data_IF_885139476788
#
_entry.id   IF_885139476788
#
_cell.length_a   1.000
_cell.length_b   1.000
_cell.length_c   1.000
_cell.angle_alpha   90.00
_cell.angle_beta   90.00
_cell.angle_gamma   90.00
#
_symmetry.space_group_name_H-M   'P 1'
#
loop_
_entity.id
_entity.type
_entity.pdbx_description
1 polymer ?
#
# COMPACT_ATOMS: atom_id res chain seq x y z
N UNK A 1 -9.61 -14.01 -8.58
CA UNK A 1 -9.04 -14.26 -7.19
C UNK A 1 -7.90 -14.06 -6.78
N UNK A 2 -6.67 -14.53 -7.68
CA UNK A 2 -5.06 -14.03 -7.54
C UNK A 2 -4.91 -12.43 -7.26
N UNK A 3 -5.52 -11.48 -7.90
CA UNK A 3 -4.67 -10.40 -8.02
C UNK A 3 -5.78 -9.60 -6.67
N UNK A 4 -6.69 -9.77 -5.88
CA UNK A 4 -7.21 -9.23 -4.78
C UNK A 4 -6.37 -9.90 -3.31
N UNK A 5 -5.89 -11.11 -3.82
CA UNK A 5 -4.76 -11.82 -2.45
C UNK A 5 -3.40 -10.60 -2.44
N UNK A 6 -2.94 -10.75 -3.83
CA UNK A 6 -2.05 -9.85 -3.78
C UNK A 6 -2.16 -8.24 -3.05
N UNK A 7 -2.84 -7.98 -4.02
CA UNK A 7 -3.38 -6.38 -3.07
C UNK A 7 -3.49 -6.20 -1.60
N UNK A 8 -4.50 -7.40 -1.50
CA UNK A 8 -4.24 -7.50 -0.05
C UNK A 8 -2.97 -7.72 1.21
N UNK A 9 -2.02 -8.45 0.60
CA UNK A 9 -0.78 -8.64 0.98
C UNK A 9 -0.29 -7.55 0.82
N UNK A 10 0.07 -6.72 -0.33
CA UNK A 10 0.97 -5.31 -0.47
C UNK A 10 0.50 -4.16 0.29
N UNK A 11 -0.41 -4.22 0.39
CA UNK A 11 -1.71 -3.11 1.40
C UNK A 11 -0.86 -3.92 2.70
N UNK A 12 -1.21 -5.02 3.62
CA UNK A 12 -0.57 -5.35 4.60
C UNK A 12 0.72 -5.22 5.25
N UNK A 13 1.65 -5.61 3.92
CA UNK A 13 2.81 -4.56 4.06
C UNK A 13 3.08 -3.57 4.22
N UNK A 14 2.45 -2.59 3.40
CA UNK A 14 2.58 -1.33 3.79
C UNK A 14 2.29 -0.73 5.14
N UNK A 15 0.70 -1.19 5.63
CA UNK A 15 0.47 -1.05 7.07
C UNK A 15 1.48 -1.33 8.04
N UNK A 16 1.92 -2.80 7.59
CA UNK A 16 2.73 -2.87 8.49
C UNK A 16 4.30 -2.11 8.88
N UNK A 17 4.46 -1.26 8.11
CA UNK A 17 5.90 -0.38 7.71
C UNK A 17 4.97 0.92 8.83
N UNK A 18 4.28 1.58 8.44
CA UNK A 18 3.31 2.26 9.16
C UNK A 18 3.14 2.05 10.53
N UNK A 19 2.98 1.05 10.74
CA UNK A 19 2.25 0.65 12.15
C UNK A 19 4.06 0.54 13.05
N UNK A 20 5.11 -0.05 12.57
CA UNK A 20 6.05 -0.34 12.56
C UNK A 20 6.97 1.04 13.28
N UNK A 21 6.44 1.42 15.40
CA UNK A 21 7.24 2.40 15.87
C UNK A 21 8.33 2.51 15.81
N UNK A 22 9.31 1.38 15.58
CA UNK A 22 10.41 1.70 16.21
C UNK A 22 11.08 2.19 14.62
N UNK A 23 10.96 2.06 13.28
CA UNK A 23 11.45 2.83 12.22
C UNK A 23 11.55 3.88 12.67
N UNK A 24 12.59 5.02 12.63
CA UNK A 24 12.26 6.50 12.67
C UNK A 24 11.44 6.88 11.43
N UNK A 25 11.41 8.05 11.28
CA UNK A 25 10.45 8.98 10.49
C UNK A 25 11.47 9.13 9.75
N UNK A 26 12.36 9.51 9.62
CA UNK A 26 13.37 9.49 8.42
C UNK A 26 13.71 8.68 7.42
N UNK A 27 13.30 7.34 7.86
CA UNK A 27 13.45 6.52 6.91
C UNK A 27 12.05 6.10 6.76
N UNK A 28 10.58 6.01 7.96
CA UNK A 28 9.67 5.33 7.10
C UNK A 28 8.90 6.42 6.49
N UNK A 29 8.79 7.68 6.63
CA UNK A 29 8.43 8.50 5.38
C UNK A 29 8.74 8.33 4.42
N UNK A 30 10.47 8.13 3.45
CA UNK A 30 10.30 7.92 2.39
C UNK A 30 10.28 6.02 2.01
N UNK A 31 10.05 5.35 2.81
CA UNK A 31 9.79 3.85 2.36
C UNK A 31 8.13 3.65 2.16
N UNK A 32 7.34 4.50 3.11
CA UNK A 32 5.95 4.73 2.96
C UNK A 32 5.41 4.88 1.10
N UNK A 33 6.32 6.53 1.28
CA UNK A 33 6.36 6.84 0.22
C UNK A 33 6.37 6.51 -1.43
N UNK A 34 7.61 6.33 -1.34
CA UNK A 34 8.29 4.92 -2.29
C UNK A 34 7.73 3.50 -2.48
N UNK A 35 7.14 3.18 -1.37
CA UNK A 35 6.64 1.57 -1.64
C UNK A 35 5.70 0.99 -2.43
N UNK A 36 5.36 1.24 -3.28
CA UNK A 36 4.62 1.24 -4.44
C UNK A 36 6.25 0.73 -5.84
N UNK A 37 7.04 1.86 -5.85
CA UNK A 37 8.02 1.44 -6.30
C UNK A 37 9.39 -0.26 -5.62
N UNK A 38 9.38 -0.65 -4.87
CA UNK A 38 9.12 -1.92 -4.19
C UNK A 38 9.02 -3.09 -4.92
N UNK A 39 7.55 -2.87 -5.70
CA UNK A 39 6.60 -4.08 -6.06
C UNK A 39 7.64 -4.09 -7.25
N UNK A 40 8.28 -3.47 -7.69
CA UNK A 40 9.39 -3.93 -8.89
C UNK A 40 10.91 -4.42 -9.04
N UNK A 41 11.39 -4.24 -7.45
CA UNK A 41 12.84 -4.29 -7.10
C UNK A 41 12.70 -6.07 -6.74
N UNK A 42 12.89 -7.07 -7.55
CA UNK A 42 12.58 -8.43 -7.06
C UNK A 42 13.54 -8.94 -5.70
N UNK A 43 14.60 -8.00 -5.04
CA UNK A 43 15.29 -8.51 -4.15
C UNK A 43 14.70 -7.32 -2.50
N UNK A 44 14.21 -6.81 -2.66
CA UNK A 44 13.23 -6.02 -1.87
C UNK A 44 12.77 -6.32 -0.82
N UNK A 45 13.40 -6.21 0.31
CA UNK A 45 12.76 -7.25 1.70
C UNK A 45 12.99 -5.95 2.89
N UNK A 46 12.73 -6.03 3.38
CA UNK A 46 12.90 -5.53 5.46
C UNK A 46 12.60 -6.13 6.37
N UNK A 47 14.11 -6.21 6.81
CA UNK A 47 14.04 -7.51 8.20
C UNK A 47 14.47 -6.95 9.82
N UNK A 48 13.94 -5.25 9.58
CA UNK A 48 14.51 -4.84 10.77
C UNK A 48 13.22 -4.62 11.79
N UNK A 49 11.78 -4.75 10.96
CA UNK A 49 10.82 -4.68 11.40
C UNK A 49 10.38 -5.32 12.83
N UNK A 50 9.83 -5.13 14.17
CA UNK A 50 9.59 -5.81 14.94
C UNK A 50 7.58 -6.16 15.21
N UNK A 51 7.31 -5.76 13.91
CA UNK A 51 5.63 -5.97 14.22
C UNK A 51 5.03 -7.43 14.11
N UNK A 52 3.74 -7.10 14.46
CA UNK A 52 3.38 -8.80 14.31
C UNK A 52 3.21 -9.52 12.62
N UNK A 53 3.55 -8.72 11.91
CA UNK A 53 3.15 -9.01 10.56
C UNK A 53 4.38 -8.89 9.80
N UNK A 54 5.29 -9.03 10.26
CA UNK A 54 6.56 -8.46 9.67
C UNK A 54 6.99 -9.25 8.49
N UNK A 55 6.86 -11.04 8.45
CA UNK A 55 7.02 -11.83 7.20
C UNK A 55 6.48 -11.12 6.51
N UNK A 56 5.62 -10.40 5.95
CA UNK A 56 5.56 -9.54 4.59
C UNK A 56 6.04 -9.09 3.93
N UNK A 57 7.17 -8.38 5.17
CA UNK A 57 8.32 -7.52 4.55
C UNK A 57 9.44 -8.31 4.73
N UNK A 58 9.88 -9.09 5.64
CA UNK A 58 10.66 -9.92 5.53
C UNK A 58 10.71 -10.78 3.98
N UNK A 59 9.64 -11.35 3.95
CA UNK A 59 9.28 -12.36 2.22
C UNK A 59 8.88 -11.85 1.46
N UNK A 60 8.71 -10.17 1.60
CA UNK A 60 8.32 -9.40 0.87
C UNK A 60 8.78 -9.95 -1.37
N UNK A 61 9.86 -10.45 -1.43
CA UNK A 61 10.37 -11.08 -2.74
C UNK A 61 9.18 -11.63 -3.12
N UNK A 62 8.64 -13.05 -2.46
CA UNK A 62 7.98 -13.42 -3.22
C UNK A 62 6.67 -12.71 -3.59
N UNK A 63 6.02 -11.90 -2.74
CA UNK A 63 4.57 -10.82 -2.98
C UNK A 63 4.67 -10.21 -4.07
N UNK A 64 5.93 -9.64 -4.36
CA UNK A 64 6.96 -8.82 -5.36
C UNK A 64 6.73 -9.80 -6.59
N UNK A 65 6.97 -10.98 -6.72
CA UNK A 65 6.93 -11.68 -7.83
C UNK A 65 5.64 -12.49 -8.41
N UNK A 66 4.87 -12.36 -7.13
CA UNK A 66 3.40 -12.72 -7.51
C UNK A 66 2.85 -11.59 -8.29
N UNK A 67 2.97 -10.22 -8.17
CA UNK A 67 2.75 -8.88 -8.30
C UNK A 67 3.01 -8.89 -9.63
N UNK A 68 4.34 -8.99 -10.10
CA UNK A 68 4.89 -9.06 -11.61
C UNK A 68 4.62 -10.09 -12.21
N UNK A 69 4.11 -10.94 -11.86
CA UNK A 69 3.44 -12.30 -12.61
C UNK A 69 2.30 -11.81 -12.91
N UNK A 70 1.56 -10.70 -12.70
CA UNK A 70 -0.01 -10.84 -13.03
C UNK A 70 0.01 -9.68 -13.84
N UNK A 71 -1.38 -9.69 -14.51
CA UNK A 71 -2.04 -9.25 -15.88
C UNK A 71 -1.64 -7.12 -15.42
N UNK A 72 -1.03 -6.93 -16.88
CA UNK A 72 -0.71 -5.11 -16.75
C UNK A 72 -1.90 -4.02 -15.68
N UNK A 73 -3.05 -4.36 -16.36
CA UNK A 73 -3.96 -4.11 -15.89
C UNK A 73 -4.31 -4.20 -14.47
N UNK A 74 -3.98 -5.10 -13.31
CA UNK A 74 -4.23 -5.59 -12.06
C UNK A 74 -2.71 -5.05 -11.72
N UNK A 75 -1.55 -4.84 -11.75
CA UNK A 75 -0.61 -4.45 -11.65
C UNK A 75 -0.39 -2.74 -11.58
N UNK A 76 -0.94 -2.51 -12.52
CA UNK A 76 -1.28 -0.52 -12.98
C UNK A 76 -2.27 0.01 -11.67
N UNK A 77 -3.47 -0.77 -11.24
CA UNK A 77 -4.33 -0.63 -10.14
C UNK A 77 -3.58 -0.97 -9.11
N UNK A 78 -2.73 -2.21 -8.59
CA UNK A 78 -2.21 -1.84 -7.07
C UNK A 78 -1.10 -1.45 -7.21
N UNK A 79 -0.27 -0.85 -8.12
CA UNK A 79 0.61 0.37 -8.24
C UNK A 79 -0.12 1.74 -7.62
N UNK A 80 -1.01 1.98 -8.52
CA UNK A 80 -1.36 3.51 -8.09
C UNK A 80 -2.10 3.29 -6.58
N UNK A 81 -3.05 2.69 -6.15
CA UNK A 81 -3.62 2.03 -4.99
C UNK A 81 -2.45 2.20 -3.69
N UNK A 82 -1.14 1.45 -3.98
CA UNK A 82 0.04 1.52 -3.07
C UNK A 82 0.58 2.67 -2.92
N UNK A 83 1.00 3.44 -3.93
CA UNK A 83 1.44 4.86 -4.09
C UNK A 83 0.67 5.93 -3.33
N UNK A 84 -0.39 6.38 -3.65
CA UNK A 84 -1.91 6.98 -3.21
C UNK A 84 -1.47 6.62 -1.80
N UNK A 85 -1.67 5.15 -1.39
CA UNK A 85 -2.08 4.97 -0.01
C UNK A 85 -0.46 5.30 0.90
N UNK A 86 0.47 4.77 0.32
CA UNK A 86 1.87 5.57 1.11
C UNK A 86 1.96 6.76 1.24
N UNK A 87 1.57 7.69 0.11
CA UNK A 87 1.85 9.04 0.02
C UNK A 87 0.84 9.82 1.02
N UNK A 88 -0.52 9.05 0.98
CA UNK A 88 -1.30 9.68 2.20
C UNK A 88 -1.17 9.45 3.82
N UNK A 89 -0.06 8.22 4.02
CA UNK A 89 -0.08 7.91 5.12
C UNK A 89 1.73 8.90 5.49
N UNK A 90 2.45 9.35 4.42
CA UNK A 90 3.36 9.73 4.72
C UNK A 90 3.04 11.34 4.97
N UNK A 91 2.21 11.97 4.27
CA UNK A 91 1.75 13.21 4.35
C UNK A 91 1.18 13.08 5.58
N UNK A 92 0.76 12.44 6.68
CA UNK A 92 -0.06 11.99 8.08
C UNK A 92 1.26 12.01 8.94
N UNK A 93 2.15 11.50 8.40
CA UNK A 93 3.19 11.34 9.93
C UNK A 93 4.24 12.76 9.83
N UNK A 94 4.15 13.39 8.72
CA UNK A 94 4.29 14.64 8.47
C UNK A 94 4.09 15.75 9.19
N UNK A 95 2.50 15.70 9.33
CA UNK A 95 1.58 16.38 9.28
C UNK A 95 1.53 16.53 11.15
N UNK A 96 1.70 16.97 11.90
CA UNK A 96 0.95 17.04 13.15
C UNK A 96 -0.42 17.29 12.86
N UNK A 97 -1.20 16.30 13.42
CA UNK A 97 -2.66 15.94 13.42
C UNK A 97 -3.44 17.22 14.37
N UNK A 98 -3.77 18.47 14.06
CA UNK A 98 -4.14 19.48 14.63
C UNK A 98 -5.65 19.23 15.07
N UNK A 99 -6.19 18.68 14.21
CA UNK A 99 -7.59 18.14 14.36
C UNK A 99 -8.33 16.92 13.36
N UNK A 100 -9.67 16.09 14.57
CA UNK A 100 -9.89 14.94 14.00
C UNK A 100 -11.01 15.09 12.67
N UNK A 101 -10.98 16.65 12.55
CA UNK A 101 -11.96 16.57 11.35
C UNK A 101 -11.24 16.90 10.22
N UNK A 102 -9.87 16.97 10.34
CA UNK A 102 -8.92 17.06 8.96
C UNK A 102 -8.80 15.49 8.66
N UNK A 103 -9.23 14.59 9.50
CA UNK A 103 -9.28 12.81 9.78
C UNK A 103 -10.46 13.03 8.80
N UNK A 104 -11.89 13.21 9.03
CA UNK A 104 -12.70 12.60 8.64
C UNK A 104 -13.01 12.85 7.01
N UNK A 105 -12.45 14.25 7.04
CA UNK A 105 -12.38 14.49 5.44
C UNK A 105 -11.40 14.56 4.58
N UNK A 106 -10.36 13.25 5.03
CA UNK A 106 -9.23 12.76 4.50
C UNK A 106 -9.54 11.61 4.20
N UNK A 107 -10.34 10.74 5.34
CA UNK A 107 -10.79 9.27 5.41
C UNK A 107 -11.88 9.57 4.26
N UNK A 108 -12.82 10.17 4.30
CA UNK A 108 -14.16 9.61 3.05
C UNK A 108 -13.42 10.58 2.02
N UNK A 109 -12.52 11.15 1.37
CA UNK A 109 -12.19 11.57 0.32
C UNK A 109 -11.23 10.23 -0.15
N UNK A 110 -10.55 9.88 0.95
CA UNK A 110 -9.52 8.84 0.09
C UNK A 110 -10.57 7.17 -0.41
N UNK A 111 -11.80 6.95 0.82
CA UNK A 111 -13.16 5.92 0.44
C UNK A 111 -13.84 6.18 -0.07
N UNK A 112 -14.08 7.43 -0.98
CA UNK A 112 -14.72 8.00 -2.39
C UNK A 112 -14.01 7.58 -3.23
N UNK A 113 -12.37 7.71 -2.94
CA UNK A 113 -11.64 7.43 -4.50
C UNK A 113 -11.31 6.11 -4.40
N UNK A 114 -11.56 5.58 -3.29
CA UNK A 114 -11.10 3.66 -3.71
C UNK A 114 -12.21 3.16 -4.04
N UNK A 115 -13.65 3.57 -3.32
CA UNK A 115 -14.98 2.80 -3.97
C UNK A 115 -14.93 3.07 -5.35
N UNK A 116 -14.70 4.41 -5.94
CA UNK A 116 -15.11 4.63 -7.58
C UNK A 116 -14.01 3.94 -8.52
N UNK A 117 -12.50 3.68 -7.93
CA UNK A 117 -11.69 3.09 -8.64
C UNK A 117 -11.89 1.60 -8.62
N UNK A 118 -12.40 0.87 -7.68
CA UNK A 118 -12.75 -0.17 -7.38
C UNK A 118 -13.93 -0.66 -7.89
N UNK A 119 -14.90 0.32 -7.62
CA UNK A 119 -16.37 -0.47 -8.69
C UNK A 119 -16.00 0.01 -10.14
N UNK A 120 -15.10 0.89 -10.72
CA UNK A 120 -14.93 1.03 -11.99
C UNK A 120 -14.57 -0.56 -12.84
N UNK A 121 -13.43 -0.87 -11.66
CA UNK A 121 -12.90 -2.32 -12.64
C UNK A 121 -13.64 -3.36 -12.60
N UNK A 122 -14.80 -3.55 -11.27
CA UNK A 122 -15.48 -4.30 -11.15
C UNK A 122 -16.30 -4.85 -12.33
N UNK A 123 -16.95 -2.97 -12.39
CA UNK A 123 -17.85 -3.30 -13.79
C UNK A 123 -17.51 -3.64 -14.68
N UNK A 124 -16.41 -3.40 -15.23
CA UNK A 124 -15.51 -3.70 -16.36
C UNK A 124 -15.11 -5.35 -16.74
N UNK A 125 -15.07 -6.10 -15.43
CA UNK A 125 -15.67 -7.93 -15.85
C UNK A 125 -16.91 -8.44 -15.52
N UNK A 126 -18.41 -7.58 -15.27
CA UNK A 126 -19.59 -8.02 -15.53
C UNK A 126 -19.75 -7.45 -17.07
N UNK A 127 -19.26 -7.05 -17.90
CA UNK A 127 -19.53 -6.12 -19.06
C UNK A 127 -18.59 -7.65 -20.39
N UNK A 128 -18.51 -8.66 -20.25
CA UNK A 128 -17.70 -9.63 -21.42
C UNK A 128 -18.66 -10.87 -21.41
#
# INVERSE_FOLDING_TARGET
IHAVCILYLVLRALDTVEDDMTISLETKVPMLHDFHSYLYQPDWRYMESKEKYKQVLEDFPTISLEFRNLAKVYRDVIADICHKMGAGMAEFLQKKADSLQEWDKSLATWAASFDVNVKSYLSDEIAV
#
